data_IF_865051811505
#
_entry.id   IF_865051811505
#
_cell.length_a   1.000
_cell.length_b   1.000
_cell.length_c   1.000
_cell.angle_alpha   90.00
_cell.angle_beta   90.00
_cell.angle_gamma   90.00
#
_symmetry.space_group_name_H-M   'P 1'
#
loop_
_entity.id
_entity.type
_entity.pdbx_description
1 polymer ?
#
# COMPACT_ATOMS: atom_id res chain seq x y z
N UNK A 1 -24.96 10.22 1.40
CA UNK A 1 -25.10 8.60 0.48
C UNK A 1 -23.32 8.21 0.44
N UNK A 2 -23.01 7.09 0.60
CA UNK A 2 -21.69 6.79 -0.08
C UNK A 2 -21.50 6.20 -1.42
N UNK A 3 -21.15 7.09 -2.39
CA UNK A 3 -21.18 6.51 -3.52
C UNK A 3 -20.26 5.21 -3.67
N UNK A 4 -19.01 5.19 -2.97
CA UNK A 4 -17.98 4.35 -3.34
C UNK A 4 -18.67 2.57 -2.00
N UNK A 5 -19.49 3.07 -1.08
CA UNK A 5 -19.54 1.58 -0.56
C UNK A 5 -20.90 0.85 -1.39
N UNK A 6 -21.41 1.65 -2.10
CA UNK A 6 -22.47 0.96 -3.39
C UNK A 6 -22.50 0.53 -4.09
N UNK A 7 -21.23 0.15 -4.87
CA UNK A 7 -20.50 0.24 -6.09
C UNK A 7 -20.31 -1.43 -5.85
N UNK A 8 -20.94 -2.28 -6.77
CA UNK A 8 -20.45 -3.89 -6.44
C UNK A 8 -19.04 -3.96 -6.69
N UNK A 9 -18.16 -4.88 -6.46
CA UNK A 9 -16.94 -5.42 -6.95
C UNK A 9 -16.95 -6.68 -7.23
N UNK A 10 -16.58 -6.22 -8.86
CA UNK A 10 -16.20 -7.09 -9.79
C UNK A 10 -15.32 -8.51 -9.44
N UNK A 11 -15.52 -9.67 -9.10
CA UNK A 11 -14.46 -10.75 -9.26
C UNK A 11 -14.00 -11.21 -10.71
N UNK A 12 -13.02 -11.15 -10.90
CA UNK A 12 -12.43 -11.06 -12.14
C UNK A 12 -11.93 -12.74 -12.20
N UNK A 13 -11.96 -13.01 -13.48
CA UNK A 13 -11.85 -14.94 -13.68
C UNK A 13 -10.56 -15.27 -12.81
N UNK A 14 -10.26 -16.50 -12.70
CA UNK A 14 -9.28 -16.80 -11.52
C UNK A 14 -8.87 -16.11 -10.14
N UNK A 15 -9.71 -15.18 -9.65
CA UNK A 15 -10.14 -15.02 -7.95
C UNK A 15 -11.24 -15.75 -7.86
N UNK A 16 -11.03 -16.50 -6.13
CA UNK A 16 -11.87 -17.03 -5.99
C UNK A 16 -12.35 -16.16 -4.45
N UNK A 17 -13.52 -16.05 -3.95
CA UNK A 17 -13.86 -15.33 -2.68
C UNK A 17 -15.06 -16.38 -1.56
N UNK A 18 -14.48 -16.29 -0.72
CA UNK A 18 -15.10 -17.35 0.56
C UNK A 18 -15.61 -16.06 1.25
N UNK A 19 -16.62 -16.38 1.79
CA UNK A 19 -17.65 -15.71 2.98
C UNK A 19 -17.99 -16.46 3.99
N UNK A 20 -17.70 -16.00 5.09
CA UNK A 20 -18.04 -16.99 6.20
C UNK A 20 -18.37 -16.42 7.38
N UNK A 21 -19.69 -15.77 7.01
CA UNK A 21 -20.32 -14.31 8.61
C UNK A 21 -19.24 -13.40 8.18
N UNK A 22 -18.52 -12.42 8.82
CA UNK A 22 -17.84 -11.18 8.79
C UNK A 22 -16.07 -11.52 7.91
N UNK A 23 -16.04 -12.97 7.86
CA UNK A 23 -14.41 -13.23 7.36
C UNK A 23 -14.87 -13.39 6.00
N UNK A 24 -14.02 -12.63 5.35
CA UNK A 24 -14.25 -13.06 4.00
C UNK A 24 -11.98 -13.11 3.65
N UNK A 25 -12.31 -13.93 2.42
CA UNK A 25 -10.99 -15.04 2.06
C UNK A 25 -11.15 -14.44 0.68
N UNK A 26 -9.59 -14.02 -0.13
CA UNK A 26 -9.49 -13.77 -1.26
C UNK A 26 -8.57 -14.50 -1.92
N UNK A 27 -8.72 -15.48 -2.78
CA UNK A 27 -7.63 -16.52 -3.34
C UNK A 27 -7.71 -15.85 -4.60
N UNK A 28 -6.45 -15.38 -5.28
CA UNK A 28 -6.01 -15.32 -6.74
C UNK A 28 -4.71 -15.93 -6.90
N UNK A 29 -4.36 -15.95 -8.33
CA UNK A 29 -2.99 -16.16 -8.87
C UNK A 29 -1.91 -15.48 -7.82
N UNK A 30 -1.99 -14.61 -7.53
CA UNK A 30 -0.26 -13.74 -6.44
C UNK A 30 -0.45 -14.71 -4.72
N UNK A 31 -1.45 -14.63 -4.66
CA UNK A 31 -1.49 -15.19 -3.41
C UNK A 31 -3.23 -15.14 -2.48
N UNK A 32 -3.06 -15.32 -1.44
CA UNK A 32 -4.65 -15.31 -0.73
C UNK A 32 -4.34 -14.14 0.22
N UNK A 33 -5.36 -13.56 0.50
CA UNK A 33 -5.87 -12.40 1.45
C UNK A 33 -7.21 -12.63 2.47
N UNK A 34 -6.88 -12.46 3.89
CA UNK A 34 -8.07 -12.53 4.42
C UNK A 34 -8.29 -11.03 5.09
N UNK A 35 -9.80 -10.99 5.70
CA UNK A 35 -9.70 -9.63 6.15
C UNK A 35 -11.11 -9.62 6.69
N UNK A 36 -11.73 -9.86 8.03
CA UNK A 36 -12.43 -10.12 9.15
C UNK A 36 -13.35 -8.32 8.88
N UNK A 37 -14.44 -7.80 8.52
CA UNK A 37 -15.14 -7.07 8.21
C UNK A 37 -15.51 -6.84 9.13
N UNK A 38 -16.36 -5.18 9.65
CA UNK A 38 -16.54 -5.10 11.14
C UNK A 38 -17.79 -4.96 11.06
N UNK A 39 -18.62 -5.05 12.19
CA UNK A 39 -19.92 -5.44 12.72
C UNK A 39 -20.31 -3.81 12.29
N UNK A 40 -21.92 -3.36 11.79
CA UNK A 40 -22.68 -3.91 11.42
C UNK A 40 -23.10 -4.75 9.83
N UNK A 41 -21.88 -4.48 9.01
CA UNK A 41 -21.47 -4.37 7.93
C UNK A 41 -21.72 -6.05 7.23
N UNK A 42 -22.48 -6.29 6.57
CA UNK A 42 -22.63 -7.33 5.95
C UNK A 42 -22.39 -7.45 4.30
N UNK A 43 -21.68 -8.51 3.87
CA UNK A 43 -20.77 -8.69 2.05
C UNK A 43 -21.57 -10.10 2.14
N UNK A 44 -22.19 -9.97 0.98
CA UNK A 44 -22.67 -10.95 0.33
C UNK A 44 -22.32 -11.00 -1.71
N UNK A 45 -22.78 -12.29 -2.07
CA UNK A 45 -22.22 -12.65 -3.32
C UNK A 45 -23.87 -12.03 -4.24
N UNK A 46 -23.36 -10.82 -5.03
CA UNK A 46 -24.75 -11.12 -5.73
C UNK A 46 -25.35 -12.16 -6.85
N UNK A 47 -26.34 -11.49 -7.57
CA UNK A 47 -26.74 -12.37 -8.35
C UNK A 47 -25.82 -12.76 -9.92
N UNK A 48 -25.19 -11.54 -9.98
CA UNK A 48 -24.03 -11.31 -11.33
C UNK A 48 -22.74 -12.13 -10.67
N UNK A 49 -22.17 -12.78 -9.73
CA UNK A 49 -21.42 -12.75 -9.49
C UNK A 49 -20.30 -12.62 -8.60
N UNK A 50 -20.81 -10.29 -8.58
CA UNK A 50 -20.13 -9.50 -8.04
C UNK A 50 -20.33 -9.66 -6.24
N UNK A 51 -19.57 -8.89 -5.83
CA UNK A 51 -19.22 -9.04 -4.39
C UNK A 51 -20.07 -7.59 -4.09
N UNK A 52 -21.47 -7.45 -3.08
CA UNK A 52 -22.42 -6.71 -2.62
C UNK A 52 -21.47 -6.45 -0.64
N UNK A 53 -22.09 -5.27 -0.78
CA UNK A 53 -21.24 -4.61 0.43
C UNK A 53 -22.76 -4.33 1.08
N UNK A 54 -23.30 -4.41 2.20
CA UNK A 54 -24.75 -3.65 2.67
C UNK A 54 -24.36 -3.11 4.34
N UNK A 55 -25.04 -2.51 4.30
CA UNK A 55 -25.31 -2.15 5.82
C UNK A 55 -26.61 -2.05 6.53
N UNK A 56 -27.34 -1.84 7.55
CA UNK A 56 -28.17 -1.77 8.12
C UNK A 56 -28.80 -0.17 8.38
N UNK A 57 -28.03 0.40 8.43
CA UNK A 57 -28.91 1.93 8.70
C UNK A 57 -27.94 3.05 8.14
N UNK A 58 -28.35 4.08 7.98
CA UNK A 58 -27.38 5.32 7.73
C UNK A 58 -26.70 6.28 8.87
N UNK A 59 -26.54 5.69 9.71
CA UNK A 59 -25.51 5.90 10.91
C UNK A 59 -23.98 6.55 10.05
N UNK A 60 -23.33 7.51 10.82
CA UNK A 60 -21.91 8.32 10.42
C UNK A 60 -21.29 7.28 10.54
N UNK A 61 -21.25 6.38 11.75
CA UNK A 61 -20.05 5.17 11.77
C UNK A 61 -20.48 4.14 11.08
N UNK A 62 -21.84 3.71 10.63
CA UNK A 62 -21.58 2.95 9.41
C UNK A 62 -21.66 3.01 8.38
N UNK A 63 -21.80 4.28 7.51
CA UNK A 63 -21.90 4.95 6.43
C UNK A 63 -20.25 4.80 6.82
N UNK A 64 -19.17 5.39 7.18
CA UNK A 64 -17.94 4.96 7.26
C UNK A 64 -17.30 3.79 7.27
N UNK A 65 -17.98 2.83 8.02
CA UNK A 65 -17.42 1.25 8.07
C UNK A 65 -17.65 0.60 6.43
N UNK A 66 -18.73 1.42 5.93
CA UNK A 66 -19.49 0.57 4.44
C UNK A 66 -18.66 0.95 3.29
N UNK A 67 -17.84 2.09 3.43
CA UNK A 67 -17.01 2.72 2.51
C UNK A 67 -15.89 2.18 2.70
N UNK A 68 -15.36 2.04 3.77
CA UNK A 68 -13.90 1.33 4.19
C UNK A 68 -14.19 0.25 3.63
N UNK A 69 -14.89 -0.74 4.85
CA UNK A 69 -15.14 -2.71 4.01
C UNK A 69 -14.27 -2.96 2.45
N UNK A 70 -15.85 -2.25 1.57
CA UNK A 70 -15.68 -2.06 0.17
C UNK A 70 -14.56 -1.84 -0.37
N UNK A 71 -14.04 -0.75 0.02
CA UNK A 71 -12.23 -0.53 -0.53
C UNK A 71 -11.79 -1.36 0.42
N UNK A 72 -11.36 -1.98 1.03
CA UNK A 72 -11.12 -3.03 1.44
C UNK A 72 -10.87 -4.19 0.67
N UNK A 73 -11.75 -4.77 0.35
CA UNK A 73 -12.24 -6.10 -0.34
C UNK A 73 -11.59 -5.59 -1.44
N UNK A 74 -12.47 -4.60 -2.42
CA UNK A 74 -11.79 -4.29 -3.35
C UNK A 74 -10.30 -4.62 -3.80
N UNK A 75 -9.56 -3.60 -2.93
CA UNK A 75 -7.99 -4.00 -2.84
C UNK A 75 -7.05 -5.13 -2.59
N UNK A 76 -8.28 -6.14 -1.65
CA UNK A 76 -7.71 -7.69 -2.06
C UNK A 76 -8.24 -8.19 -2.95
N UNK A 77 -8.89 -8.26 -3.86
CA UNK A 77 -8.83 -8.49 -5.32
C UNK A 77 -8.26 -8.22 -6.20
N UNK A 78 -7.79 -6.85 -6.16
CA UNK A 78 -6.66 -6.29 -6.87
C UNK A 78 -5.41 -6.68 -6.36
N UNK A 79 -4.92 -6.63 -5.29
CA UNK A 79 -3.68 -7.34 -5.40
C UNK A 79 -3.44 -8.53 -5.33
N UNK A 80 -4.51 -9.57 -4.66
CA UNK A 80 -4.07 -11.18 -5.45
C UNK A 80 -4.36 -11.42 -7.04
N UNK A 81 -4.81 -10.30 -7.65
CA UNK A 81 -4.70 -10.33 -9.13
C UNK A 81 -3.70 -9.61 -9.59
N UNK A 82 -3.76 -8.45 -9.54
CA UNK A 82 -2.44 -7.74 -9.75
C UNK A 82 -1.20 -7.30 -8.98
N UNK A 83 -1.25 -6.96 -8.00
CA UNK A 83 -0.21 -7.04 -6.60
C UNK A 83 -0.12 -4.92 -6.78
N UNK A 84 0.54 -4.98 -6.14
CA UNK A 84 0.34 -3.63 -5.78
C UNK A 84 2.16 -3.25 -5.76
N UNK A 85 2.54 -2.13 -5.99
CA UNK A 85 4.12 -1.60 -6.44
C UNK A 85 4.10 -0.33 -5.82
N UNK A 86 4.75 0.33 -5.19
CA UNK A 86 5.29 1.66 -4.37
C UNK A 86 6.76 1.84 -4.69
N UNK A 87 7.09 2.62 -5.61
CA UNK A 87 7.93 3.24 -5.96
C UNK A 87 8.48 4.55 -5.15
N UNK A 88 10.00 3.90 -5.35
CA UNK A 88 10.60 5.29 -4.42
C UNK A 88 12.28 6.07 -4.84
N UNK A 89 11.98 7.04 -4.76
CA UNK A 89 13.56 7.44 -5.28
C UNK A 89 14.50 8.40 -4.11
N UNK A 90 15.56 8.00 -4.29
CA UNK A 90 16.96 8.60 -3.35
C UNK A 90 17.54 9.92 -4.03
N UNK A 91 17.33 10.84 -3.31
CA UNK A 91 17.83 12.08 -3.28
C UNK A 91 18.89 12.41 -3.14
N UNK A 92 20.15 12.86 -3.44
CA UNK A 92 21.37 13.07 -2.63
C UNK A 92 22.60 12.47 -3.12
N UNK A 93 23.73 13.26 -3.15
CA UNK A 93 25.51 12.71 -3.55
C UNK A 93 25.83 11.99 -2.31
N UNK A 94 25.94 10.80 -3.03
CA UNK A 94 26.25 9.34 -1.93
C UNK A 94 25.15 8.81 -1.52
N UNK A 95 24.15 8.95 -1.40
CA UNK A 95 23.11 8.57 -1.01
C UNK A 95 22.36 7.35 -2.11
N UNK A 96 22.56 5.85 -1.62
CA UNK A 96 22.09 4.39 -2.36
C UNK A 96 21.11 3.88 -1.61
N UNK A 97 21.06 2.89 -2.15
CA UNK A 97 20.45 1.75 -2.06
C UNK A 97 21.24 0.32 -2.79
N UNK A 98 20.85 -0.74 -1.78
CA UNK A 98 21.39 -1.55 -2.14
C UNK A 98 20.04 -3.07 -2.06
N UNK A 99 20.02 -4.16 -2.89
CA UNK A 99 19.23 -5.12 -2.13
C UNK A 99 20.45 -6.10 -1.78
N UNK A 100 20.24 -6.90 -0.73
CA UNK A 100 20.44 -7.97 -0.06
C UNK A 100 20.11 -9.23 -0.22
N UNK A 101 18.95 -8.87 -1.14
CA UNK A 101 18.30 -10.37 -0.95
C UNK A 101 16.55 -9.50 -1.51
N UNK A 102 15.88 -10.67 -1.67
CA UNK A 102 14.22 -9.91 -2.22
C UNK A 102 13.95 -9.27 -0.82
N UNK A 103 14.25 -10.03 0.20
CA UNK A 103 12.94 -9.22 1.40
C UNK A 103 14.26 -8.08 2.36
N UNK A 104 15.08 -7.86 1.70
CA UNK A 104 16.21 -6.91 2.44
C UNK A 104 17.06 -5.77 2.14
N UNK A 105 16.76 -4.84 2.23
CA UNK A 105 17.34 -3.47 1.52
C UNK A 105 18.54 -2.76 2.20
N UNK A 106 19.76 -2.64 1.96
CA UNK A 106 20.88 -1.97 2.70
C UNK A 106 20.70 -0.23 2.24
N UNK A 107 20.67 0.67 2.83
CA UNK A 107 20.51 2.00 2.57
C UNK A 107 21.93 2.60 3.05
N UNK A 108 22.85 3.68 2.48
CA UNK A 108 23.50 4.37 2.64
C UNK A 108 23.00 5.81 2.61
N UNK A 109 22.03 6.69 3.11
CA UNK A 109 21.70 8.15 4.00
C UNK A 109 22.37 8.95 4.07
N UNK A 110 23.73 8.93 4.30
CA UNK A 110 24.39 9.93 4.62
C UNK A 110 24.43 10.07 6.88
N UNK A 111 24.03 8.70 7.13
CA UNK A 111 24.51 8.18 8.48
C UNK A 111 26.00 7.74 8.70
N UNK A 112 26.14 7.77 10.01
CA UNK A 112 27.73 7.04 10.28
C UNK A 112 27.33 5.07 9.92
N UNK A 113 26.54 4.48 9.51
CA UNK A 113 26.60 3.26 9.22
C UNK A 113 25.24 3.02 8.29
N UNK A 114 25.18 2.06 8.33
CA UNK A 114 24.32 1.70 7.05
C UNK A 114 22.62 1.18 7.75
N UNK A 115 21.94 1.54 7.16
CA UNK A 115 20.25 0.97 7.70
C UNK A 115 19.99 -0.25 6.99
N UNK A 116 19.73 -0.85 7.49
CA UNK A 116 19.01 -2.33 7.01
C UNK A 116 17.48 -2.52 7.78
N UNK A 117 16.91 -2.43 6.39
CA UNK A 117 15.41 -2.99 6.36
C UNK A 117 14.79 -3.96 5.77
N UNK A 118 14.72 -4.82 6.83
CA UNK A 118 13.66 -6.14 6.24
C UNK A 118 12.30 -5.50 5.78
N UNK A 119 12.14 -6.14 5.02
CA UNK A 119 10.53 -6.75 4.17
C UNK A 119 9.69 -7.62 5.12
N UNK A 120 8.78 -7.30 5.90
CA UNK A 120 7.22 -8.30 6.49
C UNK A 120 7.09 -9.46 5.61
N UNK A 121 6.45 -10.14 6.27
CA UNK A 121 5.73 -11.18 5.23
C UNK A 121 4.83 -10.57 4.41
N UNK A 122 4.91 -11.12 2.91
CA UNK A 122 3.97 -11.24 1.92
C UNK A 122 4.61 -9.78 1.10
N UNK A 123 5.87 -9.04 1.22
CA UNK A 123 6.43 -8.05 0.60
C UNK A 123 7.39 -8.35 0.00
N UNK A 124 8.25 -7.62 -0.76
CA UNK A 124 9.61 -8.29 -1.42
C UNK A 124 9.41 -6.61 -2.01
N UNK A 125 11.40 -6.30 -2.43
CA UNK A 125 11.79 -5.37 -2.79
C UNK A 125 12.66 -5.67 -4.12
N UNK A 126 12.46 -4.48 -4.83
CA UNK A 126 13.56 -4.64 -6.48
C UNK A 126 14.06 -3.16 -6.23
N UNK A 127 15.06 -3.82 -6.52
CA UNK A 127 15.72 -2.51 -7.20
C UNK A 127 16.73 -2.54 -8.14
N UNK A 128 16.10 -1.35 -8.79
CA UNK A 128 16.15 -0.78 -10.69
C UNK A 128 17.34 -0.11 -10.57
N UNK A 129 17.77 0.64 -10.05
CA UNK A 129 19.05 1.75 -9.62
C UNK A 129 19.83 1.88 -8.03
N UNK A 130 20.76 2.02 -7.92
CA UNK A 130 21.09 2.66 -6.92
C UNK A 130 20.16 3.66 -6.23
N UNK A 131 19.01 4.76 -6.70
CA UNK A 131 18.26 5.35 -6.81
C UNK A 131 17.05 5.26 -6.85
N UNK A 132 16.60 4.13 -7.23
CA UNK A 132 15.23 3.74 -7.59
C UNK A 132 15.11 2.39 -6.88
N UNK A 133 14.19 2.25 -5.90
CA UNK A 133 13.81 0.82 -5.98
C UNK A 133 12.25 0.84 -5.53
N UNK A 134 11.71 -0.02 -5.63
CA UNK A 134 10.01 -0.89 -5.25
C UNK A 134 9.64 -1.59 -4.38
N UNK A 135 8.80 -1.03 -3.62
CA UNK A 135 7.98 -2.17 -2.83
C UNK A 135 7.00 -2.84 -3.34
N UNK A 136 6.77 -4.10 -3.47
CA UNK A 136 5.97 -5.10 -4.16
C UNK A 136 5.49 -5.94 -2.88
N UNK A 137 4.29 -6.18 -3.18
CA UNK A 137 3.25 -7.21 -2.44
C UNK A 137 1.93 -7.40 -2.53
N UNK A 138 1.05 -8.39 -2.40
CA UNK A 138 -0.28 -8.77 -2.68
C UNK A 138 -1.04 -7.44 -2.22
N UNK A 139 -0.71 -7.15 -0.35
CA UNK A 139 -1.48 -6.31 0.77
C UNK A 139 -0.93 -4.85 0.66
N UNK A 140 -1.79 -4.36 -0.01
CA UNK A 140 -1.99 -2.55 -0.39
C UNK A 140 -1.34 -1.72 0.79
N UNK A 141 -2.39 -2.16 2.10
CA UNK A 141 -1.83 -1.87 3.38
C UNK A 141 -0.27 -2.02 3.92
N UNK A 142 0.38 -3.00 3.74
CA UNK A 142 1.76 -3.30 4.27
C UNK A 142 2.93 -3.12 3.10
N UNK A 143 2.37 -2.68 2.00
CA UNK A 143 2.98 -2.02 0.50
C UNK A 143 3.35 -1.01 1.26
N UNK A 144 2.11 0.00 1.62
CA UNK A 144 2.15 1.12 2.06
C UNK A 144 2.74 1.67 3.15
N UNK A 145 2.95 1.22 4.19
CA UNK A 145 2.95 1.33 5.45
C UNK A 145 4.40 0.78 5.48
N UNK A 146 5.16 -0.05 4.76
CA UNK A 146 6.63 -0.15 4.50
C UNK A 146 6.92 0.87 3.75
N UNK A 147 6.67 1.41 2.77
CA UNK A 147 7.22 2.16 1.77
C UNK A 147 7.07 3.29 2.66
N UNK A 148 5.95 4.07 3.30
CA UNK A 148 6.27 4.90 4.12
C UNK A 148 7.29 5.16 5.37
N UNK A 149 7.62 4.16 5.54
CA UNK A 149 8.79 3.63 6.85
C UNK A 149 9.94 3.69 6.35
N UNK A 150 9.82 3.46 4.98
CA UNK A 150 11.95 3.74 4.67
C UNK A 150 11.47 4.97 3.91
N UNK A 151 10.56 5.77 3.74
CA UNK A 151 10.54 7.38 3.53
C UNK A 151 10.59 7.91 4.71
N UNK A 152 10.61 7.59 5.92
CA UNK A 152 10.38 8.11 6.96
C UNK A 152 12.04 8.19 7.45
N UNK A 153 13.05 7.19 7.08
CA UNK A 153 14.08 7.36 7.59
C UNK A 153 15.21 8.11 7.33
N UNK A 154 14.86 8.83 5.79
CA UNK A 154 15.58 10.28 6.01
C UNK A 154 14.66 10.88 4.95
N UNK A 155 13.21 12.03 5.69
CA UNK A 155 12.67 12.73 4.76
C UNK A 155 12.93 13.48 3.91
N UNK A 156 12.42 14.15 2.88
CA UNK A 156 13.16 15.09 1.86
C UNK A 156 13.33 16.04 2.69
N UNK A 157 14.66 16.54 2.54
CA UNK A 157 15.08 18.21 3.24
C UNK A 157 14.06 18.97 1.97
N UNK A 158 13.71 20.05 2.58
CA UNK A 158 12.81 21.25 2.46
C UNK A 158 13.82 22.46 1.49
N UNK A 159 14.69 22.52 1.46
CA UNK A 159 15.98 23.58 0.87
C UNK A 159 16.67 22.69 -0.26
N UNK A 160 17.14 21.80 0.10
CA UNK A 160 18.14 20.70 -1.55
C UNK A 160 16.90 19.75 -1.88
N UNK A 161 16.23 19.37 -1.41
CA UNK A 161 15.29 18.55 -1.68
C UNK A 161 15.92 16.65 -1.38
N UNK A 162 17.15 16.52 -0.39
CA UNK A 162 17.68 15.35 -0.40
C UNK A 162 16.89 14.27 0.45
N UNK A 163 16.47 13.31 0.84
CA UNK A 163 16.51 12.18 1.24
C UNK A 163 15.19 11.00 0.50
N UNK A 164 14.57 10.33 1.06
CA UNK A 164 14.14 9.30 0.36
C UNK A 164 12.09 9.73 0.06
N UNK A 165 11.95 9.86 -0.76
CA UNK A 165 10.57 10.39 -1.94
C UNK A 165 9.82 8.87 -2.16
N UNK A 166 8.63 9.25 -2.32
CA UNK A 166 8.21 8.24 -3.64
C UNK A 166 8.16 9.22 -5.12
N UNK A 167 9.12 7.92 -5.78
CA UNK A 167 8.42 8.16 -7.21
C UNK A 167 7.37 9.44 -7.74
N UNK A 168 7.98 10.71 -8.51
CA UNK A 168 7.40 11.74 -9.21
C UNK A 168 6.44 12.40 -7.75
N UNK A 169 6.82 12.37 -6.35
CA UNK A 169 6.70 13.28 -5.44
C UNK A 169 7.20 14.87 -5.28
N UNK A 170 6.28 15.86 -5.48
CA UNK A 170 6.86 16.89 -5.72
C UNK A 170 6.95 17.41 -4.01
N UNK A 171 7.92 17.82 -3.87
CA UNK A 171 8.96 18.31 -2.63
C UNK A 171 8.24 20.44 -2.77
N UNK A 172 7.61 20.50 -1.52
CA UNK A 172 7.51 22.39 -1.52
C UNK A 172 9.00 22.65 -1.11
N UNK A 173 9.95 23.29 -1.90
CA UNK A 173 11.42 23.69 -1.67
C UNK A 173 10.92 24.84 -0.71
N UNK A 174 11.98 25.52 0.05
CA UNK A 174 12.35 26.67 0.74
C UNK A 174 13.41 28.00 -0.01
N UNK A 175 13.57 28.89 -0.03
CA UNK A 175 14.36 29.88 -0.21
C UNK A 175 15.45 30.04 0.97
N UNK A 176 16.37 29.24 0.50
CA UNK A 176 17.66 30.03 1.91
C UNK A 176 17.40 31.06 2.22
N UNK A 177 18.13 31.54 3.03
CA UNK A 177 18.77 32.97 3.49
C UNK A 177 19.40 33.07 2.17
N UNK A 178 19.30 34.54 1.64
CA UNK A 178 20.50 34.57 0.76
C UNK A 178 21.10 35.32 1.71
N UNK A 179 22.36 35.16 1.16
CA UNK A 179 23.95 35.36 2.00
C UNK A 179 23.78 36.77 0.93
N UNK A 180 23.86 38.30 1.95
CA UNK A 180 24.42 39.26 1.55
C UNK A 180 25.48 38.90 1.68
#
# INVERSE_FOLDING_TARGET
MSRIGRLPIPVPTGVDIAITGQDVQVKGPKGTLTHTVADPIAVARDDDGAIAVTRPNDENKVRALHGLSRTLIANMVQGVTQGYTKSLEIVGVGYRVQAKGPTQLEFSLGFSHPVIVNAPEGVTFRVEKPTLFHVDGIDKQKVGEVAANIRKLRKPDPYKGKGVRYQGEQIRRKVGKAGK
#
